data_IF_496416596172
#
_entry.id   IF_496416596172
#
_cell.length_a   1.000
_cell.length_b   1.000
_cell.length_c   1.000
_cell.angle_alpha   90.00
_cell.angle_beta   90.00
_cell.angle_gamma   90.00
#
_symmetry.space_group_name_H-M   'P 1'
#
loop_
_entity.id
_entity.type
_entity.pdbx_description
1 polymer ?
#
# COMPACT_ATOMS: atom_id res chain seq x y z
N UNK A 1 13.23 9.61 20.92
CA UNK A 1 11.90 8.87 20.60
C UNK A 1 13.02 8.46 19.40
N UNK A 2 13.19 6.98 19.50
CA UNK A 2 13.91 6.46 18.19
C UNK A 2 13.16 6.71 17.10
N UNK A 3 12.45 6.39 17.01
CA UNK A 3 11.26 6.17 15.53
C UNK A 3 10.95 7.66 15.36
N UNK A 4 10.43 8.23 16.12
CA UNK A 4 10.41 9.42 15.38
C UNK A 4 11.35 10.50 14.42
N UNK A 5 12.72 10.03 15.14
CA UNK A 5 13.60 10.48 14.24
C UNK A 5 13.81 9.79 13.02
N UNK A 6 13.81 8.24 12.75
CA UNK A 6 13.85 7.81 11.81
C UNK A 6 12.71 7.93 10.56
N UNK A 7 11.21 8.02 11.50
CA UNK A 7 10.15 8.30 10.37
C UNK A 7 10.24 10.06 10.12
N UNK A 8 10.72 10.82 10.85
CA UNK A 8 10.42 12.16 10.04
C UNK A 8 11.97 12.59 8.99
N UNK A 9 12.94 11.48 9.03
CA UNK A 9 14.26 11.82 8.00
C UNK A 9 14.00 10.95 6.91
N UNK A 10 12.82 9.98 6.84
CA UNK A 10 12.81 9.14 5.63
C UNK A 10 11.78 9.49 5.16
N UNK A 11 12.01 9.64 3.42
CA UNK A 11 10.39 10.46 2.17
C UNK A 11 9.64 9.32 2.55
N UNK A 12 8.58 9.04 3.86
CA UNK A 12 7.83 8.28 3.66
C UNK A 12 6.31 8.80 4.43
N UNK A 13 5.33 8.32 4.24
CA UNK A 13 3.86 8.86 4.21
C UNK A 13 3.43 9.43 6.33
N UNK A 14 4.70 8.71 6.27
CA UNK A 14 4.69 9.18 7.82
C UNK A 14 5.32 10.49 8.47
N UNK A 15 6.06 11.06 7.59
CA UNK A 15 6.73 12.03 7.47
C UNK A 15 5.84 13.50 7.49
N UNK A 16 4.91 13.55 6.63
CA UNK A 16 3.81 14.54 5.96
C UNK A 16 3.04 14.31 7.18
N UNK A 17 2.71 13.01 8.02
CA UNK A 17 1.64 12.29 8.89
C UNK A 17 1.78 13.30 10.44
N UNK A 18 3.19 13.23 10.57
CA UNK A 18 3.84 13.79 11.85
C UNK A 18 3.92 15.33 11.90
N UNK A 19 4.30 16.29 10.71
CA UNK A 19 3.87 17.45 11.10
C UNK A 19 2.73 18.05 10.85
N UNK A 20 1.87 17.29 10.16
CA UNK A 20 0.47 17.92 10.26
C UNK A 20 0.25 17.54 11.81
N UNK A 21 0.64 16.43 12.28
CA UNK A 21 0.01 16.16 13.71
C UNK A 21 0.61 17.06 14.54
N UNK A 22 1.52 17.79 14.27
CA UNK A 22 1.91 18.97 15.41
C UNK A 22 1.34 19.97 15.02
N UNK A 23 1.14 20.44 14.09
CA UNK A 23 0.21 21.49 13.50
C UNK A 23 -1.27 21.78 13.99
N UNK A 24 -1.71 20.26 13.84
CA UNK A 24 -3.21 20.45 14.22
C UNK A 24 -3.43 20.53 15.50
N UNK A 25 -1.77 20.10 16.28
CA UNK A 25 -2.15 20.19 17.51
C UNK A 25 -1.77 22.03 18.60
N UNK A 26 -1.21 22.29 17.39
CA UNK A 26 -1.24 23.66 17.32
C UNK A 26 -2.22 24.52 17.37
N UNK A 27 -2.55 24.44 16.19
CA UNK A 27 -4.11 25.08 15.87
C UNK A 27 -5.20 24.11 16.93
N UNK A 28 -5.30 23.40 17.27
CA UNK A 28 -6.54 23.12 18.09
C UNK A 28 -6.44 23.81 19.66
N UNK A 29 -5.02 23.81 20.21
CA UNK A 29 -4.98 24.41 21.51
C UNK A 29 -4.98 26.50 20.93
N UNK A 30 -4.68 26.53 19.82
CA UNK A 30 -5.21 27.83 19.16
C UNK A 30 -7.17 27.94 19.30
N UNK A 31 -7.59 27.11 19.04
CA UNK A 31 -8.92 27.09 18.60
C UNK A 31 -9.93 26.65 20.11
N UNK A 32 -8.99 25.93 20.82
CA UNK A 32 -9.44 25.68 22.73
C UNK A 32 -9.67 27.00 23.47
N UNK A 33 -8.41 28.46 23.17
CA UNK A 33 -8.39 29.42 23.68
C UNK A 33 -9.40 30.16 22.95
N UNK A 34 -9.91 30.77 22.24
CA UNK A 34 -10.88 30.92 21.28
C UNK A 34 -11.51 30.70 19.83
N UNK A 35 -12.06 29.87 19.93
CA UNK A 35 -12.97 29.12 18.79
C UNK A 35 -13.40 30.16 17.51
N UNK A 36 -13.04 30.11 16.19
CA UNK A 36 -13.62 30.66 15.41
C UNK A 36 -13.59 30.30 14.17
N UNK A 37 -14.22 31.11 12.58
CA UNK A 37 -14.14 30.95 11.49
C UNK A 37 -12.96 30.37 10.84
N UNK A 38 -11.97 31.30 11.28
CA UNK A 38 -10.52 31.23 10.31
C UNK A 38 -9.60 30.06 11.06
N UNK A 39 -9.82 29.89 12.25
CA UNK A 39 -9.26 28.67 12.87
C UNK A 39 -10.13 27.03 12.50
N UNK A 40 -11.43 27.48 12.20
CA UNK A 40 -12.08 26.20 11.97
C UNK A 40 -11.83 26.05 10.15
N UNK A 41 -11.19 26.66 9.38
CA UNK A 41 -10.99 26.87 7.99
C UNK A 41 -9.62 26.16 8.26
N UNK A 42 -8.49 26.73 9.18
CA UNK A 42 -6.93 26.60 9.34
C UNK A 42 -7.35 25.04 9.58
N UNK A 43 -7.98 24.19 10.74
CA UNK A 43 -8.02 23.63 11.12
C UNK A 43 -8.81 22.11 10.21
N UNK A 44 -9.55 22.58 9.46
CA UNK A 44 -10.48 21.38 8.48
C UNK A 44 -9.14 21.29 7.39
N UNK A 45 -8.07 22.34 6.62
CA UNK A 45 -7.69 22.12 5.56
C UNK A 45 -6.22 21.51 6.55
N UNK A 46 -5.96 20.96 7.58
CA UNK A 46 -5.01 20.05 8.06
C UNK A 46 -5.34 19.11 8.42
N UNK A 47 -6.57 18.77 8.98
CA UNK A 47 -7.39 17.70 9.03
C UNK A 47 -7.44 17.19 7.17
N UNK A 48 -8.20 17.82 6.44
CA UNK A 48 -7.16 17.56 5.33
C UNK A 48 -6.12 16.56 5.04
N UNK A 49 -5.12 17.25 5.18
CA UNK A 49 -3.63 17.09 4.76
C UNK A 49 -3.61 16.29 5.70
N UNK A 50 -4.21 15.52 7.09
CA UNK A 50 -3.22 14.47 7.56
C UNK A 50 -4.30 13.22 7.12
N UNK A 51 -5.48 13.36 6.37
CA UNK A 51 -5.62 12.34 5.99
C UNK A 51 -5.42 11.78 4.33
N UNK A 52 -4.87 12.83 3.63
CA UNK A 52 -4.08 12.58 2.62
C UNK A 52 -3.01 12.31 2.77
N UNK A 53 -1.79 12.50 4.14
CA UNK A 53 -1.14 11.54 4.26
C UNK A 53 -1.16 10.46 4.77
N UNK A 54 -2.53 9.56 5.35
CA UNK A 54 -2.12 8.84 6.05
C UNK A 54 -3.75 8.07 6.30
N UNK A 55 -4.51 7.21 5.49
CA UNK A 55 -5.90 6.76 6.04
C UNK A 55 -6.01 6.59 7.74
N UNK A 56 -5.18 6.37 8.40
CA UNK A 56 -5.54 6.10 9.50
C UNK A 56 -4.94 7.35 10.66
N UNK A 57 -4.63 9.03 10.11
CA UNK A 57 -4.61 9.94 10.62
C UNK A 57 -6.38 9.93 10.88
N UNK A 58 -7.11 9.39 10.83
CA UNK A 58 -8.39 9.64 11.63
C UNK A 58 -8.25 9.21 12.88
N UNK A 59 -7.75 8.69 13.76
CA UNK A 59 -7.18 7.92 14.79
C UNK A 59 -7.19 9.38 15.70
N UNK A 60 -6.13 10.38 15.02
CA UNK A 60 -6.06 11.75 15.49
C UNK A 60 -7.13 12.12 15.90
N UNK A 61 -7.90 12.59 14.85
CA UNK A 61 -9.23 13.26 15.01
C UNK A 61 -9.92 12.78 15.88
N UNK A 62 -10.45 11.63 16.00
CA UNK A 62 -11.22 11.05 16.87
C UNK A 62 -10.79 10.99 17.97
N UNK A 63 -9.48 11.15 18.37
CA UNK A 63 -8.95 11.01 20.07
C UNK A 63 -9.46 12.25 20.48
N UNK A 64 -8.96 13.43 19.55
CA UNK A 64 -9.59 14.57 20.05
C UNK A 64 -10.84 14.83 20.44
N UNK A 65 -11.93 14.17 19.49
CA UNK A 65 -12.94 14.10 19.97
C UNK A 65 -13.41 13.50 21.26
N UNK A 66 -12.96 12.50 21.75
CA UNK A 66 -12.83 11.34 22.92
C UNK A 66 -12.38 12.32 23.94
N UNK A 67 -11.53 12.64 23.87
CA UNK A 67 -10.55 13.53 25.04
C UNK A 67 -11.36 14.84 25.31
N UNK A 68 -12.59 15.16 24.30
CA UNK A 68 -13.30 16.35 24.13
C UNK A 68 -14.79 15.91 23.38
N UNK A 69 -15.33 15.25 23.90
CA UNK A 69 -16.80 15.53 23.45
C UNK A 69 -17.70 16.83 23.18
N UNK A 70 -17.30 18.05 23.77
CA UNK A 70 -18.44 19.06 23.72
C UNK A 70 -17.49 19.39 22.73
N UNK A 71 -16.93 19.21 21.39
CA UNK A 71 -16.65 19.47 20.10
C UNK A 71 -18.01 19.13 19.79
N UNK A 72 -18.45 18.21 19.39
CA UNK A 72 -19.56 17.84 19.11
C UNK A 72 -20.98 18.52 19.18
N UNK A 73 -20.85 19.66 20.40
CA UNK A 73 -21.57 21.01 20.07
C UNK A 73 -21.41 22.21 19.64
N UNK A 74 -19.95 22.20 19.16
CA UNK A 74 -19.50 23.23 18.63
C UNK A 74 -19.60 23.33 17.11
N UNK A 75 -20.30 24.57 16.92
CA UNK A 75 -20.64 24.87 15.14
C UNK A 75 -19.58 24.75 14.39
N UNK A 76 -18.41 25.51 15.10
CA UNK A 76 -16.88 25.83 14.69
C UNK A 76 -16.09 24.55 14.38
N UNK A 77 -16.61 23.30 15.44
CA UNK A 77 -16.03 21.99 14.76
C UNK A 77 -16.54 21.60 13.48
N UNK A 78 -17.67 21.61 13.75
CA UNK A 78 -18.44 21.32 12.22
C UNK A 78 -18.35 21.90 10.87
N UNK A 79 -17.46 23.26 11.27
CA UNK A 79 -17.39 24.22 10.45
C UNK A 79 -15.61 23.71 9.85
N UNK A 80 -14.79 23.04 10.74
CA UNK A 80 -13.97 22.04 10.39
C UNK A 80 -13.75 21.13 9.59
N UNK A 81 -14.72 20.05 9.96
CA UNK A 81 -14.91 18.67 9.40
C UNK A 81 -15.75 19.09 8.01
N UNK A 82 -16.93 20.02 7.76
CA UNK A 82 -17.40 20.52 6.14
C UNK A 82 -16.02 21.05 5.31
N UNK A 83 -15.05 22.07 5.75
CA UNK A 83 -13.64 22.33 5.57
C UNK A 83 -12.95 20.90 4.89
N UNK A 84 -12.95 20.18 6.04
CA UNK A 84 -11.59 18.92 5.61
C UNK A 84 -12.39 18.04 4.54
N UNK A 85 -13.97 17.75 4.69
CA UNK A 85 -14.27 16.65 3.65
C UNK A 85 -14.41 17.25 2.27
N UNK A 86 -14.81 18.38 2.12
CA UNK A 86 -14.35 19.31 0.62
C UNK A 86 -13.05 19.08 0.29
N UNK A 87 -12.41 19.52 1.55
CA UNK A 87 -10.86 19.31 0.96
C UNK A 87 -10.31 18.27 0.38
N UNK A 88 -10.89 17.19 1.01
CA UNK A 88 -10.60 15.84 0.84
C UNK A 88 -11.56 15.53 -0.05
N UNK A 89 -12.66 15.89 -1.01
CA UNK A 89 -13.46 14.91 -1.48
C UNK A 89 -12.62 14.85 -3.18
N UNK A 90 -11.89 15.42 -3.79
CA UNK A 90 -10.96 15.14 -4.73
C UNK A 90 -10.06 13.33 -4.68
N UNK A 91 -9.59 13.05 -3.39
CA UNK A 91 -9.36 11.67 -3.22
C UNK A 91 -10.66 10.71 -3.15
N UNK A 92 -11.44 11.42 -2.38
CA UNK A 92 -13.21 10.50 -2.47
C UNK A 92 -13.29 9.97 -3.90
N UNK A 93 -13.51 10.98 -4.79
CA UNK A 93 -13.97 11.04 -5.94
C UNK A 93 -13.15 9.71 -6.66
N UNK A 94 -11.81 10.24 -6.10
CA UNK A 94 -10.49 9.12 -6.91
C UNK A 94 -10.76 7.65 -6.56
N UNK A 95 -10.57 7.55 -5.14
CA UNK A 95 -11.93 6.32 -4.61
C UNK A 95 -12.84 5.85 -5.12
N UNK A 96 -13.47 6.34 -5.43
CA UNK A 96 -14.62 6.11 -6.61
C UNK A 96 -14.59 5.70 -7.68
N UNK A 97 -13.82 6.52 -8.41
CA UNK A 97 -13.55 5.99 -9.65
C UNK A 97 -12.66 4.53 -9.77
N UNK A 98 -11.81 4.43 -8.89
CA UNK A 98 -10.73 3.10 -8.77
C UNK A 98 -11.54 2.20 -7.68
N UNK A 99 -12.53 1.80 -7.89
CA UNK A 99 -13.21 0.57 -6.79
C UNK A 99 -12.95 0.55 -5.71
N UNK A 100 -12.35 1.51 -5.07
CA UNK A 100 -11.61 2.03 -3.45
C UNK A 100 -10.59 0.61 -3.89
N UNK A 101 -9.66 0.44 -4.38
CA UNK A 101 -8.41 -0.21 -4.28
C UNK A 101 -7.90 0.22 -3.01
N UNK A 102 -7.04 1.20 -2.83
CA UNK A 102 -6.67 1.30 -1.27
C UNK A 102 -7.54 0.74 -0.44
N UNK A 103 -9.06 0.40 -0.41
CA UNK A 103 -9.25 0.21 1.33
C UNK A 103 -10.03 -1.10 1.23
N UNK A 104 -10.41 -1.97 -0.34
CA UNK A 104 -10.46 -2.85 -0.38
C UNK A 104 -8.81 -3.51 -0.06
N UNK A 105 -7.70 -3.36 -0.44
CA UNK A 105 -6.33 -4.00 0.03
C UNK A 105 -6.04 -3.95 1.07
N UNK A 106 -6.75 -3.04 1.99
CA UNK A 106 -6.27 -2.94 3.16
C UNK A 106 -7.68 -3.55 4.22
N UNK A 107 -8.55 -3.72 3.87
CA UNK A 107 -10.05 -4.26 4.55
C UNK A 107 -9.88 -5.61 4.00
N UNK A 108 -9.43 -6.24 3.04
CA UNK A 108 -9.77 -7.26 2.41
C UNK A 108 -8.76 -8.34 2.40
N UNK A 109 -7.61 -7.73 1.10
CA UNK A 109 -6.66 -8.80 0.08
C UNK A 109 -5.42 -8.90 1.00
N UNK A 110 -5.19 -7.74 2.29
CA UNK A 110 -4.05 -7.60 3.04
C UNK A 110 -4.06 -8.94 3.92
N UNK A 111 -3.22 -9.33 3.88
CA UNK A 111 -3.31 -11.46 4.38
C UNK A 111 -3.78 -11.24 5.84
N UNK A 112 -5.24 -11.08 6.19
CA UNK A 112 -5.80 -12.18 7.41
C UNK A 112 -4.86 -13.30 7.48
N UNK A 113 -4.01 -14.10 8.20
CA UNK A 113 -3.40 -14.60 8.95
C UNK A 113 -3.89 -14.97 10.34
N UNK A 114 -3.85 -16.29 10.43
CA UNK A 114 -4.55 -17.35 11.65
C UNK A 114 -3.60 -16.34 13.02
N UNK A 115 -4.03 -16.21 13.95
CA UNK A 115 -3.79 -15.16 14.61
C UNK A 115 -2.21 -16.13 15.46
N UNK A 116 -1.40 -15.68 15.51
CA UNK A 116 -0.12 -15.82 15.86
C UNK A 116 0.67 -15.35 16.93
N UNK A 117 0.73 -15.61 18.40
CA UNK A 117 1.08 -14.55 19.13
C UNK A 117 2.30 -14.26 19.36
N UNK A 118 3.32 -14.53 18.58
CA UNK A 118 4.81 -13.76 19.02
C UNK A 118 4.64 -12.78 17.63
N UNK A 119 4.49 -13.30 16.48
CA UNK A 119 4.31 -12.21 15.53
C UNK A 119 3.22 -11.13 15.83
N UNK A 120 2.25 -11.13 16.47
CA UNK A 120 0.93 -9.93 16.44
C UNK A 120 0.76 -9.59 17.92
N UNK A 121 0.53 -10.84 18.86
CA UNK A 121 0.47 -9.97 20.12
C UNK A 121 2.07 -9.41 20.77
N UNK A 122 2.59 -10.26 20.91
CA UNK A 122 4.38 -9.68 21.35
C UNK A 122 4.60 -8.80 20.59
N UNK A 123 4.48 -8.44 19.30
CA UNK A 123 4.88 -7.99 18.09
C UNK A 123 4.26 -6.45 18.31
N UNK A 124 3.46 -6.56 18.81
CA UNK A 124 2.55 -5.06 19.30
C UNK A 124 3.38 -4.62 20.58
N UNK A 125 3.72 -5.35 21.24
CA UNK A 125 4.39 -4.81 22.60
C UNK A 125 5.80 -4.36 22.51
N UNK A 126 6.21 -5.04 21.94
CA UNK A 126 7.74 -5.02 21.11
C UNK A 126 7.81 -3.39 20.40
N UNK A 127 6.72 -3.39 19.38
CA UNK A 127 6.48 -2.04 18.80
C UNK A 127 6.59 -0.66 20.03
N UNK A 128 5.55 -1.17 20.98
CA UNK A 128 5.39 0.05 21.81
C UNK A 128 6.75 0.51 22.28
N UNK A 129 7.58 -0.63 23.17
CA UNK A 129 9.34 -0.44 23.22
C UNK A 129 9.88 0.64 22.03
N UNK A 130 9.58 -0.17 20.91
CA UNK A 130 10.78 0.16 20.19
C UNK A 130 10.60 1.92 19.62
N UNK A 131 8.72 2.55 19.80
CA UNK A 131 8.85 3.93 19.67
C UNK A 131 9.46 4.44 20.18
N UNK A 132 10.08 4.47 21.46
CA UNK A 132 10.97 5.51 22.34
C UNK A 132 12.18 5.03 22.16
N UNK A 133 12.40 3.93 22.06
CA UNK A 133 13.75 2.98 22.20
C UNK A 133 14.11 3.12 24.09
N UNK A 134 15.28 3.18 24.18
CA UNK A 134 15.61 3.00 26.05
C UNK A 134 14.69 3.96 26.71
N UNK A 135 14.31 5.35 26.04
CA UNK A 135 14.04 5.89 27.45
C UNK A 135 12.29 5.49 27.68
N UNK A 136 11.63 4.18 27.01
CA UNK A 136 10.73 3.87 27.38
C UNK A 136 9.61 3.97 28.38
N UNK A 137 10.83 3.31 29.65
CA UNK A 137 10.20 3.32 30.44
C UNK A 137 9.77 4.43 31.68
N UNK A 138 10.93 5.76 31.15
CA UNK A 138 10.49 6.54 31.44
C UNK A 138 9.46 7.63 30.73
N UNK A 139 8.94 7.43 29.85
CA UNK A 139 8.00 7.97 29.02
C UNK A 139 6.88 7.15 29.80
N UNK A 140 6.74 5.88 29.29
CA UNK A 140 5.20 4.71 30.09
C UNK A 140 4.89 5.44 31.33
N UNK A 141 6.21 5.75 32.49
CA UNK A 141 6.22 5.89 33.75
C UNK A 141 5.11 7.51 33.97
N UNK A 142 5.59 8.33 33.29
CA UNK A 142 5.48 9.58 33.26
C UNK A 142 3.92 9.68 32.54
N UNK A 143 3.79 9.14 31.85
CA UNK A 143 2.11 8.83 31.45
C UNK A 143 1.30 8.40 32.41
N UNK A 144 1.22 7.03 32.90
CA UNK A 144 0.53 7.20 33.97
C UNK A 144 0.13 8.08 34.91
N UNK A 145 1.08 8.98 34.89
CA UNK A 145 1.14 9.86 35.72
C UNK A 145 0.28 11.43 35.68
N UNK A 146 0.50 11.37 34.54
CA UNK A 146 -0.23 12.78 33.65
C UNK A 146 -1.84 12.95 34.41
N UNK A 147 -1.51 14.04 34.82
CA UNK A 147 -3.37 14.42 35.07
C UNK A 147 -4.01 15.44 34.06
N UNK A 148 -4.92 14.71 33.46
CA UNK A 148 -5.88 15.64 32.60
C UNK A 148 -6.76 17.12 32.84
N UNK A 149 -5.45 17.54 33.53
CA UNK A 149 -6.57 18.77 34.03
C UNK A 149 -6.46 19.80 33.10
N UNK A 150 -6.33 19.76 31.55
CA UNK A 150 -6.66 20.81 30.84
C UNK A 150 -7.10 20.13 29.38
N UNK A 151 -8.05 20.78 28.69
CA UNK A 151 -8.75 20.51 27.40
C UNK A 151 -8.02 19.75 26.40
N UNK A 152 -6.58 20.38 26.41
CA UNK A 152 -5.67 19.70 25.56
C UNK A 152 -5.18 18.71 26.33
N UNK A 153 -4.79 18.36 27.54
CA UNK A 153 -4.70 17.07 27.84
C UNK A 153 -5.28 15.88 27.31
N UNK A 154 -6.24 16.65 27.72
CA UNK A 154 -7.43 15.17 27.52
C UNK A 154 -7.50 14.74 26.08
N UNK A 155 -7.67 15.98 25.39
CA UNK A 155 -7.21 15.67 24.08
C UNK A 155 -6.12 14.33 23.28
N UNK A 156 -5.34 15.37 23.89
CA UNK A 156 -3.80 14.15 24.24
C UNK A 156 -3.86 13.10 24.02
N UNK A 157 -4.38 12.75 25.38
CA UNK A 157 -4.90 11.61 26.34
C UNK A 157 -5.77 10.57 25.36
N UNK A 158 -7.09 11.12 24.65
CA UNK A 158 -7.66 10.73 23.87
C UNK A 158 -7.36 10.49 22.54
N UNK A 159 -5.93 10.95 22.08
CA UNK A 159 -5.20 10.71 20.68
C UNK A 159 -4.38 8.92 21.01
N UNK A 160 -3.52 9.18 22.14
CA UNK A 160 -2.74 8.48 22.80
C UNK A 160 -3.21 6.89 22.62
N UNK A 161 -4.50 6.72 23.47
CA UNK A 161 -5.30 6.24 23.43
C UNK A 161 -6.16 5.35 22.61
N UNK A 162 -6.86 6.61 21.69
CA UNK A 162 -7.49 5.85 20.73
C UNK A 162 -6.10 5.02 19.83
N UNK A 163 -5.17 5.59 19.35
CA UNK A 163 -4.38 4.70 18.68
C UNK A 163 -3.67 3.09 18.96
N UNK A 164 -3.74 3.20 20.74
CA UNK A 164 -3.24 2.18 21.24
C UNK A 164 -4.27 1.49 20.75
N UNK A 165 -5.25 1.45 21.52
CA UNK A 165 -6.55 0.62 21.33
C UNK A 165 -6.80 -0.23 19.88
N UNK A 166 -6.55 1.15 18.87
CA UNK A 166 -7.20 0.43 17.80
C UNK A 166 -6.35 -0.49 17.68
N UNK A 167 -5.12 -0.56 17.46
CA UNK A 167 -3.95 -1.38 17.11
C UNK A 167 -3.57 -2.44 17.71
N UNK A 168 -4.44 -2.29 19.47
CA UNK A 168 -4.26 -3.34 20.22
C UNK A 168 -5.24 -4.51 19.22
N UNK A 169 -7.00 -3.64 19.31
CA UNK A 169 -7.74 -4.63 18.53
C UNK A 169 -7.36 -5.63 17.07
N UNK A 170 -6.41 -4.36 16.41
CA UNK A 170 -6.32 -4.75 14.92
C UNK A 170 -5.08 -5.46 15.21
N UNK A 171 -4.41 -6.06 16.26
CA UNK A 171 -3.14 -6.96 16.53
C UNK A 171 -3.40 -8.35 16.28
N UNK A 172 -4.83 -8.49 16.81
CA UNK A 172 -5.44 -10.22 16.88
C UNK A 172 -5.59 -11.06 15.31
N UNK A 173 -5.74 -9.65 14.34
CA UNK A 173 -5.95 -10.11 13.04
C UNK A 173 -5.29 -9.92 12.32
N UNK A 174 -3.96 -8.79 12.25
CA UNK A 174 -2.86 -8.80 11.61
C UNK A 174 -1.89 -8.16 12.62
N UNK A 175 -0.07 -8.31 11.90
CA UNK A 175 1.02 -8.00 12.28
C UNK A 175 0.57 -6.68 12.51
N UNK A 176 1.26 -5.85 13.20
CA UNK A 176 1.13 -4.17 13.29
C UNK A 176 2.46 -3.98 13.30
N UNK A 177 2.74 -3.03 12.24
CA UNK A 177 3.54 -2.33 11.99
C UNK A 177 3.63 -1.07 12.94
N UNK A 178 5.26 -1.23 13.22
CA UNK A 178 6.00 0.12 14.30
C UNK A 178 5.78 1.49 13.79
N UNK A 179 5.26 1.66 12.03
CA UNK A 179 5.23 3.23 11.78
C UNK A 179 3.93 3.51 12.16
N UNK A 180 2.75 2.75 12.06
CA UNK A 180 1.16 2.87 12.16
C UNK A 180 0.75 3.73 13.77
N UNK A 181 2.04 2.98 14.48
CA UNK A 181 1.59 3.90 16.17
C UNK A 181 2.70 5.08 16.11
N UNK A 182 3.77 5.57 15.17
CA UNK A 182 4.60 6.64 15.89
C UNK A 182 3.60 8.30 15.85
N UNK A 183 2.78 8.03 15.15
CA UNK A 183 1.77 9.24 15.46
C UNK A 183 1.79 9.70 16.66
N UNK A 184 1.54 8.90 17.39
CA UNK A 184 1.51 8.98 18.86
C UNK A 184 2.56 9.91 19.54
N UNK A 185 3.76 9.98 19.03
CA UNK A 185 4.75 10.67 19.31
C UNK A 185 4.72 12.09 19.39
N UNK A 186 3.88 12.29 19.20
CA UNK A 186 3.29 13.69 19.45
C UNK A 186 2.83 14.30 20.50
N UNK A 187 1.97 13.78 20.86
CA UNK A 187 1.19 14.18 21.54
C UNK A 187 1.76 13.83 23.13
N UNK A 188 2.96 12.62 22.59
CA UNK A 188 3.47 11.84 24.29
C UNK A 188 4.47 12.53 24.61
N UNK A 189 4.93 13.26 23.14
CA UNK A 189 5.97 14.70 23.83
C UNK A 189 5.57 15.31 24.70
N UNK A 190 4.51 16.23 23.89
CA UNK A 190 4.08 17.38 24.66
C UNK A 190 3.35 16.74 26.01
N UNK A 191 2.92 15.68 26.57
CA UNK A 191 2.44 15.42 27.95
C UNK A 191 3.31 14.85 28.36
N UNK A 192 4.87 14.74 28.38
CA UNK A 192 6.37 14.35 28.74
C UNK A 192 6.70 15.73 29.34
N UNK A 193 6.69 16.18 28.47
CA UNK A 193 7.52 17.48 28.50
C UNK A 193 7.52 18.99 29.61
N UNK A 194 5.77 18.79 29.46
CA UNK A 194 4.59 19.42 31.05
C UNK A 194 6.14 18.98 31.79
N UNK A 195 6.03 17.49 32.11
CA UNK A 195 6.56 17.44 33.50
C UNK A 195 7.66 17.24 33.76
N UNK A 196 8.48 17.09 32.75
CA UNK A 196 9.85 17.23 32.51
C UNK A 196 10.59 18.70 33.43
N UNK A 197 9.53 19.68 32.85
CA UNK A 197 10.01 20.86 33.55
C UNK A 197 10.08 21.06 35.30
N UNK A 198 9.57 20.16 35.65
CA UNK A 198 8.73 20.02 37.57
C UNK A 198 9.74 18.71 38.16
N UNK A 199 9.80 18.04 37.09
CA UNK A 199 10.46 16.61 37.73
C UNK A 199 12.09 16.65 37.33
N UNK A 200 13.34 17.51 38.10
CA UNK A 200 15.18 17.25 37.70
C UNK A 200 14.96 16.03 37.56
N UNK A 201 14.37 14.85 38.57
CA UNK A 201 15.42 13.63 38.52
C UNK A 201 14.41 12.42 37.25
N UNK A 202 13.05 13.05 36.71
CA UNK A 202 12.73 12.29 35.30
C UNK A 202 13.86 13.07 33.84
N UNK A 203 13.86 14.42 34.48
CA UNK A 203 14.81 15.34 33.27
C UNK A 203 15.90 14.18 33.29
N UNK A 204 16.89 14.31 34.05
CA UNK A 204 18.01 14.03 34.15
C UNK A 204 17.70 12.13 33.77
N UNK A 205 17.63 11.50 34.14
CA UNK A 205 16.87 10.27 33.77
C UNK A 205 16.69 9.61 32.10
N UNK A 206 15.89 10.89 31.39
CA UNK A 206 15.26 10.81 30.01
C UNK A 206 16.90 11.09 29.40
N UNK A 207 17.25 12.26 30.37
CA UNK A 207 18.67 12.71 29.28
C UNK A 207 19.49 11.94 29.13
N UNK A 208 20.33 11.09 29.83
CA UNK A 208 21.14 10.37 29.86
C UNK A 208 20.38 9.08 28.95
N UNK A 209 19.25 8.75 29.21
CA UNK A 209 18.79 7.40 28.58
C UNK A 209 18.79 7.74 27.12
N UNK A 210 18.27 9.16 26.72
CA UNK A 210 18.27 9.93 25.19
C UNK A 210 19.81 9.93 24.48
N UNK A 211 20.70 10.56 25.53
CA UNK A 211 22.13 10.36 24.66
C UNK A 211 22.69 9.38 24.74
N UNK A 212 21.91 7.69 25.15
CA UNK A 212 22.55 6.85 24.98
C UNK A 212 21.58 6.14 23.76
N UNK A 213 20.23 6.51 23.27
CA UNK A 213 19.41 6.09 22.10
C UNK A 213 20.01 7.06 21.03
N UNK A 214 20.62 7.83 21.26
CA UNK A 214 21.33 9.07 20.10
C UNK A 214 22.63 8.06 19.73
N UNK A 215 23.32 7.62 20.67
CA UNK A 215 24.86 6.80 20.26
C UNK A 215 23.97 5.80 19.39
N UNK A 216 22.81 4.74 20.16
CA UNK A 216 22.44 3.72 19.39
C UNK A 216 21.65 4.26 18.01
N UNK A 217 21.36 5.39 17.91
CA UNK A 217 20.65 5.61 16.25
C UNK A 217 21.61 5.88 15.52
N UNK A 218 22.83 6.59 15.57
CA UNK A 218 23.70 7.34 15.06
C UNK A 218 24.79 5.25 14.42
N UNK A 219 24.82 4.99 15.46
CA UNK A 219 25.49 3.62 14.90
C UNK A 219 24.64 2.77 14.04
N UNK A 220 23.21 2.86 14.22
CA UNK A 220 22.18 2.25 13.47
C UNK A 220 22.21 2.56 11.61
N UNK A 221 22.19 4.21 11.90
CA UNK A 221 22.36 4.86 10.81
C UNK A 221 24.06 4.66 9.57
N UNK A 222 24.77 4.88 10.57
CA UNK A 222 25.93 4.21 9.54
C UNK A 222 25.85 3.10 9.51
N UNK A 223 25.83 2.30 9.86
CA UNK A 223 25.15 0.39 9.78
C UNK A 223 24.12 0.33 8.51
N UNK A 224 23.05 1.57 7.90
CA UNK A 224 22.41 1.49 6.86
C UNK A 224 23.32 2.30 5.91
N UNK A 225 24.74 2.99 6.14
CA UNK A 225 25.04 3.29 5.07
C UNK A 225 26.66 2.49 4.15
N UNK A 226 27.21 1.86 6.01
CA UNK A 226 28.35 1.26 5.96
C UNK A 226 27.90 -0.67 5.72
N UNK A 227 27.23 -1.39 4.90
CA UNK A 227 27.10 -2.21 4.88
C UNK A 227 27.40 -3.35 5.62
N UNK A 228 29.15 -3.38 5.90
CA UNK A 228 29.89 -4.37 6.56
C UNK A 228 29.62 -4.64 7.98
N UNK A 229 29.06 -2.92 8.72
CA UNK A 229 28.75 -2.71 10.12
C UNK A 229 28.07 -3.47 11.09
N UNK A 230 26.72 -3.69 10.10
CA UNK A 230 25.95 -4.24 10.18
C UNK A 230 25.58 -6.24 10.33
N UNK A 231 25.48 -7.02 11.22
CA UNK A 231 25.16 -8.37 10.40
C UNK A 231 23.71 -8.56 10.15
N UNK A 232 23.25 -7.20 9.58
CA UNK A 232 21.94 -7.72 8.93
C UNK A 232 22.10 -7.10 7.35
N UNK A 233 21.31 -7.45 6.30
CA UNK A 233 21.42 -7.14 4.86
C UNK A 233 20.05 -6.38 5.39
N UNK A 234 20.02 -5.04 5.14
CA UNK A 234 18.98 -4.30 4.81
C UNK A 234 18.76 -4.05 3.45
N UNK A 235 17.25 -3.17 2.98
CA UNK A 235 16.73 -3.54 1.67
C UNK A 235 17.54 -2.34 0.73
N UNK A 236 17.88 -1.53 1.55
CA UNK A 236 18.74 -0.45 0.51
C UNK A 236 19.99 -0.68 -0.10
N UNK A 237 21.01 -1.76 0.89
CA UNK A 237 22.46 -2.45 0.57
C UNK A 237 22.16 -2.55 -0.38
N UNK A 238 23.42 -2.86 -1.78
CA UNK A 238 23.43 -3.78 -2.84
C UNK A 238 22.36 -3.18 -4.12
N UNK A 239 21.81 -2.40 -3.89
CA UNK A 239 20.67 -1.44 -4.92
C UNK A 239 21.51 -0.67 -6.06
N UNK A 240 22.28 -0.17 -5.92
CA UNK A 240 23.41 0.72 -7.12
C UNK A 240 24.07 -0.44 -8.13
N UNK A 241 24.98 -1.82 -6.81
CA UNK A 241 25.56 -2.60 -7.62
C UNK A 241 24.60 -3.26 -8.88
N UNK A 242 23.40 -4.09 -8.16
CA UNK A 242 22.48 -4.86 -9.11
C UNK A 242 21.96 -3.70 -10.37
N UNK A 243 21.89 -2.66 -9.65
CA UNK A 243 21.25 -1.69 -11.08
C UNK A 243 22.50 -1.51 -11.95
N UNK A 244 23.31 -1.04 -11.45
CA UNK A 244 24.66 -0.75 -12.35
C UNK A 244 25.04 -2.67 -13.33
N UNK A 245 25.05 -3.64 -12.73
CA UNK A 245 25.09 -4.90 -13.20
C UNK A 245 23.92 -5.15 -14.68
N UNK A 246 22.22 -4.98 -14.26
CA UNK A 246 21.88 -4.79 -15.02
C UNK A 246 21.59 -3.84 -16.49
N UNK A 247 21.93 -2.83 -15.99
CA UNK A 247 22.22 -1.48 -16.93
C UNK A 247 23.30 -1.73 -17.79
N UNK A 248 24.40 -2.34 -17.57
CA UNK A 248 25.32 -3.05 -18.51
C UNK A 248 24.98 -3.41 -19.40
N UNK A 249 24.00 -4.49 -19.07
CA UNK A 249 23.11 -5.58 -19.80
C UNK A 249 22.03 -5.44 -20.81
N UNK A 250 21.36 -4.28 -20.25
CA UNK A 250 20.20 -4.04 -21.14
C UNK A 250 20.34 -2.09 -21.66
N UNK A 251 21.33 -1.46 -21.34
CA UNK A 251 21.72 0.06 -21.52
C UNK A 251 20.69 1.11 -21.52
N UNK A 252 20.42 1.24 -22.40
CA UNK A 252 19.18 2.09 -22.53
C UNK A 252 17.67 1.88 -22.79
N UNK A 253 17.52 0.69 -22.66
CA UNK A 253 16.29 -0.22 -23.45
C UNK A 253 15.39 0.07 -21.83
N UNK A 254 14.22 0.63 -22.13
CA UNK A 254 12.91 0.22 -21.44
C UNK A 254 13.05 -1.06 -20.70
N UNK A 255 12.63 -1.20 -18.90
CA UNK A 255 13.10 -2.36 -18.71
C UNK A 255 11.69 -2.68 -18.13
N UNK A 256 10.58 -3.60 -18.17
CA UNK A 256 9.91 -4.44 -17.37
C UNK A 256 10.22 -5.15 -16.39
N UNK A 257 9.74 -5.21 -15.22
CA UNK A 257 9.99 -6.21 -14.11
C UNK A 257 8.57 -6.83 -13.88
N UNK A 258 8.74 -8.32 -13.72
CA UNK A 258 7.31 -8.86 -13.41
C UNK A 258 7.13 -8.93 -12.00
N UNK A 259 5.96 -8.71 -11.33
CA UNK A 259 5.53 -8.81 -10.17
C UNK A 259 6.51 -8.39 -9.27
N UNK A 260 6.91 -6.64 -9.40
CA UNK A 260 8.18 -6.22 -8.83
C UNK A 260 7.97 -4.53 -8.80
N UNK A 261 6.92 -3.90 -7.73
CA UNK A 261 6.37 -3.09 -7.76
C UNK A 261 7.77 -1.97 -7.33
N UNK A 262 8.30 -2.99 -6.16
CA UNK A 262 9.77 -2.52 -5.57
C UNK A 262 10.81 -2.38 -6.45
N UNK A 263 10.70 -3.19 -7.59
CA UNK A 263 12.36 -3.70 -8.23
C UNK A 263 12.43 -2.72 -9.84
N UNK A 264 11.27 -2.10 -9.97
CA UNK A 264 11.15 -1.13 -10.97
C UNK A 264 11.38 0.32 -10.94
N UNK A 265 10.65 0.94 -9.80
CA UNK A 265 11.04 2.18 -9.10
C UNK A 265 12.59 2.63 -8.73
N UNK A 266 13.15 0.86 -8.38
CA UNK A 266 14.76 0.89 -7.88
C UNK A 266 15.64 1.22 -9.14
N UNK A 267 15.13 0.51 -9.71
CA UNK A 267 15.95 0.90 -10.70
C UNK A 267 15.50 1.89 -12.07
N UNK A 268 14.57 2.92 -11.90
CA UNK A 268 14.32 3.67 -12.32
C UNK A 268 15.63 4.95 -11.43
N UNK A 269 15.31 4.69 -10.47
CA UNK A 269 16.05 5.95 -9.22
C UNK A 269 17.25 5.91 -9.89
N UNK A 270 17.91 5.24 -9.72
CA UNK A 270 19.10 5.04 -10.15
C UNK A 270 19.78 4.59 -11.59
N UNK A 271 19.05 4.50 -12.62
CA UNK A 271 19.46 4.46 -14.26
C UNK A 271 19.11 5.88 -14.51
N UNK A 272 17.76 6.09 -14.01
CA UNK A 272 16.81 7.30 -14.83
C UNK A 272 16.04 6.48 -15.97
N UNK A 273 16.38 4.84 -16.21
CA UNK A 273 15.48 4.58 -17.76
C UNK A 273 13.80 4.32 -17.12
N UNK A 274 13.21 4.20 -18.15
CA UNK A 274 12.16 4.02 -17.90
C UNK A 274 11.33 2.51 -17.69
N UNK A 275 10.67 2.71 -16.91
CA UNK A 275 10.56 0.96 -16.20
C UNK A 275 8.90 0.96 -16.41
N UNK A 276 8.60 -0.47 -15.91
CA UNK A 276 6.99 -0.27 -15.78
C UNK A 276 7.41 -1.59 -14.56
N UNK A 277 6.04 -2.01 -13.79
CA UNK A 277 5.85 -3.26 -13.35
C UNK A 277 4.61 -4.36 -13.57
N UNK A 278 4.97 -5.44 -14.45
CA UNK A 278 3.37 -6.13 -14.66
C UNK A 278 2.96 -7.10 -13.75
N UNK A 279 1.89 -6.56 -13.22
CA UNK A 279 1.62 -7.42 -12.34
C UNK A 279 0.34 -8.65 -12.60
N UNK A 280 1.37 -9.73 -12.40
CA UNK A 280 0.52 -10.67 -12.94
C UNK A 280 -0.97 -10.74 -11.82
N UNK A 281 -1.80 -12.25 -12.12
CA UNK A 281 -2.62 -12.39 -11.27
C UNK A 281 -2.58 -12.97 -9.85
N UNK A 282 -1.15 -13.62 -9.68
CA UNK A 282 -0.79 -14.15 -8.38
C UNK A 282 -0.45 -12.69 -7.54
N UNK A 283 -0.04 -11.37 -8.10
CA UNK A 283 0.60 -10.18 -7.57
C UNK A 283 -0.60 -9.42 -7.42
N UNK A 284 -0.65 -8.23 -6.13
CA UNK A 284 -1.37 -7.14 -6.01
C UNK A 284 -1.09 -5.93 -6.74
N UNK A 285 -2.58 -5.61 -7.22
CA UNK A 285 -2.78 -4.60 -7.73
C UNK A 285 -1.67 -3.40 -7.11
N UNK A 286 -1.01 -2.41 -7.81
CA UNK A 286 -0.60 -1.60 -7.56
C UNK A 286 -0.24 -0.25 -8.05
N UNK A 287 0.28 0.76 -8.41
CA UNK A 287 0.74 2.19 -8.59
C UNK A 287 0.41 1.79 -10.60
N UNK A 288 1.24 1.06 -10.93
CA UNK A 288 1.49 0.80 -12.09
C UNK A 288 0.42 0.38 -12.97
N UNK A 289 -0.99 -0.14 -12.10
CA UNK A 289 -1.99 -0.72 -13.16
C UNK A 289 -3.13 0.57 -13.00
N UNK A 290 -2.66 1.81 -12.43
CA UNK A 290 -3.62 2.98 -12.15
C UNK A 290 -2.82 4.01 -12.82
N UNK A 291 -1.83 4.12 -12.97
CA UNK A 291 -0.95 5.39 -13.33
C UNK A 291 -1.04 6.07 -14.79
N UNK A 292 -1.37 4.78 -15.66
CA UNK A 292 -0.91 4.87 -17.02
C UNK A 292 0.31 4.74 -17.51
N UNK A 293 1.75 4.37 -16.85
CA UNK A 293 2.96 4.25 -16.53
C UNK A 293 3.08 2.89 -18.12
N UNK A 294 2.05 1.97 -18.18
CA UNK A 294 1.93 1.26 -19.06
C UNK A 294 2.23 1.62 -20.39
N UNK A 295 1.32 2.73 -21.13
CA UNK A 295 1.39 3.51 -22.35
C UNK A 295 2.99 3.57 -22.64
N UNK A 296 3.83 4.01 -21.94
CA UNK A 296 5.25 4.27 -22.22
C UNK A 296 5.71 3.04 -23.00
N UNK A 297 5.82 2.19 -22.33
CA UNK A 297 5.81 0.61 -22.79
C UNK A 297 5.30 0.18 -23.95
N UNK A 298 4.07 -0.20 -24.57
CA UNK A 298 3.81 -0.39 -25.14
C UNK A 298 4.23 -0.20 -27.05
N UNK A 299 4.31 -1.64 -27.25
CA UNK A 299 4.99 -1.74 -28.56
C UNK A 299 6.26 -1.14 -28.85
N UNK A 300 6.84 -1.06 -27.31
CA UNK A 300 8.45 -1.30 -27.69
C UNK A 300 9.16 -1.91 -27.39
N UNK A 301 10.60 -1.79 -27.79
CA UNK A 301 11.62 -2.93 -27.94
C UNK A 301 11.65 -3.04 -26.03
N UNK A 302 11.52 -3.91 -24.98
CA UNK A 302 11.75 -3.90 -23.41
C UNK A 302 13.03 -4.81 -22.95
N UNK A 303 13.75 -5.04 -22.07
CA UNK A 303 14.01 -5.60 -21.38
C UNK A 303 12.93 -6.46 -20.59
N UNK A 304 12.68 -7.70 -20.45
CA UNK A 304 11.50 -8.10 -19.55
C UNK A 304 12.24 -9.02 -18.27
N UNK A 305 12.01 -8.68 -17.01
CA UNK A 305 12.94 -9.46 -16.15
C UNK A 305 11.67 -10.12 -15.05
N UNK A 306 12.34 -11.48 -14.75
CA UNK A 306 11.70 -12.50 -13.73
C UNK A 306 12.54 -12.78 -13.29
N UNK A 307 11.87 -13.59 -11.93
CA UNK A 307 12.67 -14.75 -11.04
C UNK A 307 12.49 -16.15 -11.47
N UNK A 308 11.91 -16.25 -12.42
CA UNK A 308 11.89 -17.59 -13.31
C UNK A 308 12.84 -18.27 -14.34
N UNK A 309 13.17 -18.62 -14.86
CA UNK A 309 14.21 -19.13 -16.05
C UNK A 309 13.27 -19.46 -17.34
N UNK A 310 12.37 -18.35 -17.71
CA UNK A 310 11.95 -18.79 -18.88
C UNK A 310 12.99 -18.41 -20.37
N UNK A 311 12.80 -18.90 -20.99
CA UNK A 311 14.11 -18.92 -21.82
C UNK A 311 14.17 -17.38 -21.99
N UNK A 312 15.71 -17.00 -21.14
CA UNK A 312 16.25 -16.36 -20.81
C UNK A 312 17.50 -15.64 -21.69
N UNK A 313 17.69 -14.66 -21.99
CA UNK A 313 18.45 -14.03 -22.89
C UNK A 313 19.55 -13.70 -22.04
N UNK A 314 19.50 -13.34 -20.72
CA UNK A 314 20.75 -13.01 -19.45
C UNK A 314 20.21 -13.48 -18.62
N UNK A 315 20.50 -13.46 -17.30
CA UNK A 315 20.76 -13.19 -16.11
C UNK A 315 21.54 -12.59 -15.24
N UNK A 316 20.82 -11.69 -14.38
CA UNK A 316 22.25 -11.24 -13.37
C UNK A 316 21.29 -11.33 -11.71
N UNK A 317 22.85 -11.31 -10.83
CA UNK A 317 22.96 -11.48 -9.56
C UNK A 317 22.17 -9.94 -8.77
N UNK A 318 21.30 -10.07 -8.12
CA UNK A 318 20.50 -8.93 -7.24
C UNK A 318 20.99 -9.01 -5.90
N UNK A 319 20.96 -10.36 -5.17
CA UNK A 319 21.80 -10.05 -3.52
C UNK A 319 22.37 -11.76 -3.76
N UNK A 320 22.82 -12.06 -2.89
CA UNK A 320 24.10 -13.07 -2.56
C UNK A 320 23.63 -14.71 -3.07
N UNK A 321 21.99 -14.44 -3.24
CA UNK A 321 21.17 -15.96 -3.29
C UNK A 321 19.78 -15.43 -4.06
N UNK A 322 19.77 -14.40 -4.86
CA UNK A 322 19.15 -14.14 -5.53
C UNK A 322 18.98 -13.62 -7.08
N UNK A 323 19.22 -14.62 -8.39
CA UNK A 323 19.44 -14.23 -9.40
C UNK A 323 18.07 -13.68 -10.27
N UNK A 324 17.66 -12.81 -11.15
CA UNK A 324 16.95 -12.48 -11.79
C UNK A 324 17.36 -13.08 -13.33
N UNK A 325 16.55 -12.73 -14.08
CA UNK A 325 16.43 -13.47 -15.81
C UNK A 325 15.66 -12.17 -16.49
N UNK A 326 16.55 -11.88 -17.85
CA UNK A 326 16.32 -11.14 -18.95
C UNK A 326 15.90 -11.82 -19.99
N UNK A 327 14.88 -11.34 -20.65
CA UNK A 327 14.62 -11.89 -22.05
C UNK A 327 14.25 -10.46 -22.68
N UNK A 328 14.81 -10.61 -24.39
CA UNK A 328 14.42 -9.24 -25.24
C UNK A 328 13.03 -9.56 -25.49
N UNK A 329 12.22 -8.67 -25.29
CA UNK A 329 10.56 -8.60 -26.51
C UNK A 329 10.47 -7.37 -26.96
N UNK A 330 10.94 -7.69 -28.25
CA UNK A 330 10.80 -6.18 -29.69
C UNK A 330 9.44 -5.21 -29.67
N UNK A 331 8.51 -5.83 -29.48
CA UNK A 331 7.49 -5.58 -29.54
C UNK A 331 6.28 -5.92 -28.30
N UNK A 332 6.41 -5.72 -27.13
CA UNK A 332 6.11 -5.46 -25.36
C UNK A 332 4.82 -5.36 -25.54
N UNK A 333 3.87 -6.03 -25.00
CA UNK A 333 2.47 -5.18 -25.14
C UNK A 333 1.60 -6.49 -23.82
N UNK A 334 1.39 -5.75 -22.98
CA UNK A 334 1.01 -6.22 -21.78
C UNK A 334 -0.79 -6.29 -21.61
N UNK A 335 -1.19 -5.23 -22.52
CA UNK A 335 -2.62 -4.98 -22.39
C UNK A 335 -3.63 -5.52 -21.04
N UNK A 336 -3.00 -4.82 -20.10
CA UNK A 336 -3.31 -4.83 -18.86
C UNK A 336 -5.05 -4.27 -18.51
N UNK A 337 -5.43 -3.04 -19.02
CA UNK A 337 -6.10 -2.33 -19.02
C UNK A 337 -7.51 -2.51 -19.81
N UNK A 338 -7.19 -3.70 -20.44
CA UNK A 338 -8.32 -4.35 -21.14
C UNK A 338 -9.66 -4.37 -19.88
N UNK A 339 -10.48 -4.23 -20.19
CA UNK A 339 -11.75 -4.47 -19.71
C UNK A 339 -12.82 -5.83 -19.92
N UNK A 340 -12.76 -6.76 -19.15
CA UNK A 340 -14.14 -7.84 -19.15
C UNK A 340 -15.12 -7.58 -18.36
N UNK A 341 -15.81 -7.85 -18.94
CA UNK A 341 -17.53 -7.65 -17.89
C UNK A 341 -18.09 -9.00 -18.26
N UNK A 342 -18.16 -9.67 -17.16
CA UNK A 342 -18.89 -11.33 -17.01
C UNK A 342 -21.00 -11.19 -17.61
N UNK A 343 -21.28 -11.75 -18.45
CA UNK A 343 -22.70 -11.48 -18.86
C UNK A 343 -23.45 -12.38 -18.22
N UNK A 344 -23.03 -13.81 -18.35
CA UNK A 344 -23.59 -14.83 -17.86
C UNK A 344 -22.37 -15.99 -17.77
N UNK A 345 -22.52 -17.24 -16.60
CA UNK A 345 -21.75 -18.11 -16.82
C UNK A 345 -22.89 -19.47 -16.09
N UNK A 346 -23.19 -20.25 -17.16
CA UNK A 346 -23.75 -21.52 -17.65
C UNK A 346 -23.59 -22.87 -17.90
N UNK A 347 -23.79 -23.98 -16.98
CA UNK A 347 -23.12 -25.59 -17.98
C UNK A 347 -21.63 -25.54 -18.04
N UNK A 348 -21.04 -24.55 -17.25
CA UNK A 348 -19.93 -24.32 -18.04
C UNK A 348 -18.93 -23.95 -18.81
N UNK A 349 -20.11 -22.61 -19.60
CA UNK A 349 -19.84 -21.90 -21.13
C UNK A 349 -19.97 -20.82 -19.68
N UNK A 350 -18.87 -20.28 -20.68
CA UNK A 350 -18.77 -18.52 -19.94
C UNK A 350 -19.01 -17.53 -20.90
N UNK A 351 -20.15 -16.32 -20.93
CA UNK A 351 -20.33 -15.17 -22.00
C UNK A 351 -19.65 -14.30 -21.48
N UNK A 352 -18.60 -13.17 -22.14
CA UNK A 352 -18.34 -11.88 -21.88
C UNK A 352 -18.42 -10.69 -22.29
N UNK A 353 -18.21 -9.47 -22.02
CA UNK A 353 -18.10 -8.84 -23.22
C UNK A 353 -16.36 -8.20 -22.34
N UNK A 354 -15.85 -7.97 -23.96
CA UNK A 354 -14.26 -7.53 -24.12
C UNK A 354 -14.44 -6.30 -24.65
N UNK A 355 -13.76 -5.03 -23.87
CA UNK A 355 -14.08 -3.68 -24.61
C UNK A 355 -12.17 -3.35 -24.78
N UNK A 356 -11.91 -2.77 -25.41
CA UNK A 356 -10.45 -1.83 -25.67
C UNK A 356 -10.81 -0.37 -25.04
N UNK A 357 -9.72 -0.09 -24.06
CA UNK A 357 -10.01 1.27 -23.46
C UNK A 357 -8.73 2.18 -24.48
N UNK A 358 -7.67 1.01 -25.12
CA UNK A 358 -6.29 1.86 -25.28
C UNK A 358 -6.72 2.51 -26.50
N UNK A 359 -5.81 3.38 -26.89
CA UNK A 359 -6.17 4.34 -28.25
C UNK A 359 -5.54 3.56 -29.40
N UNK A 360 -5.20 2.19 -29.25
CA UNK A 360 -4.72 1.88 -30.54
C UNK A 360 -5.61 0.54 -31.07
N UNK A 361 -5.67 0.12 -32.43
CA UNK A 361 -6.36 -1.27 -32.11
C UNK A 361 -5.52 -2.75 -31.86
N UNK A 362 -6.07 -3.62 -30.84
CA UNK A 362 -5.72 -4.67 -30.83
C UNK A 362 -6.42 -5.63 -31.41
N UNK A 363 -5.07 -6.65 -32.13
CA UNK A 363 -5.51 -8.41 -32.89
C UNK A 363 -5.71 -8.89 -31.30
N UNK A 364 -6.92 -9.80 -31.23
CA UNK A 364 -7.46 -10.81 -30.71
C UNK A 364 -6.70 -12.59 -30.86
N UNK A 365 -6.14 -12.38 -31.47
CA UNK A 365 -5.28 -13.35 -31.89
C UNK A 365 -4.17 -13.82 -30.41
N UNK A 366 -3.52 -12.66 -30.50
CA UNK A 366 -2.82 -12.28 -29.37
C UNK A 366 -3.49 -12.46 -28.15
N UNK A 367 -4.04 -13.12 -27.42
CA UNK A 367 -4.60 -12.88 -26.27
C UNK A 367 -5.20 -14.18 -26.12
N UNK A 368 -4.69 -14.54 -24.84
CA UNK A 368 -4.57 -15.80 -24.04
C UNK A 368 -6.34 -15.17 -22.97
N UNK A 369 -7.21 -16.17 -22.64
CA UNK A 369 -7.84 -15.96 -21.46
C UNK A 369 -8.20 -17.18 -20.88
N UNK A 370 -8.38 -16.47 -19.34
CA UNK A 370 -8.42 -17.61 -18.24
C UNK A 370 -9.26 -16.97 -17.38
N UNK A 371 -10.44 -18.09 -16.59
CA UNK A 371 -10.81 -17.86 -15.26
C UNK A 371 -9.83 -18.15 -13.89
N UNK A 372 -9.34 -17.12 -13.33
CA UNK A 372 -8.41 -16.96 -12.08
C UNK A 372 -10.15 -17.40 -10.82
N UNK A 373 -9.59 -17.96 -9.60
CA UNK A 373 -10.38 -18.30 -8.39
C UNK A 373 -9.79 -17.88 -7.61
N UNK A 374 -10.19 -17.16 -6.17
CA UNK A 374 -9.65 -16.55 -5.40
C UNK A 374 -10.39 -16.78 -3.98
N UNK A 375 -10.07 -16.86 -3.02
CA UNK A 375 -10.58 -17.25 -1.86
C UNK A 375 -11.65 -15.80 -1.14
N UNK A 376 -11.97 -16.33 -0.41
CA UNK A 376 -12.76 -15.48 0.23
C UNK A 376 -12.25 -13.98 0.63
N UNK A 377 -11.35 -14.29 1.02
CA UNK A 377 -10.36 -12.79 1.30
C UNK A 377 -9.94 -12.21 -0.21
N UNK A 378 -10.37 -12.49 -1.50
CA UNK A 378 -10.08 -12.03 -2.88
C UNK A 378 -8.14 -12.95 -3.18
N UNK A 379 -7.60 -13.46 -2.80
CA UNK A 379 -6.48 -13.97 -2.93
C UNK A 379 -6.29 -15.20 -4.21
N UNK A 380 -5.31 -15.02 -5.06
CA UNK A 380 -5.33 -15.62 -6.29
C UNK A 380 -4.76 -17.36 -5.31
N UNK A 381 -5.83 -18.60 -5.82
CA UNK A 381 -5.69 -19.62 -6.09
C UNK A 381 -5.67 -20.66 -6.75
N UNK A 382 -6.17 -20.12 -8.05
CA UNK A 382 -6.03 -21.73 -9.08
C UNK A 382 -6.40 -20.64 -10.15
N UNK A 383 -5.95 -21.07 -11.68
CA UNK A 383 -6.32 -20.74 -13.24
C UNK A 383 -6.81 -21.77 -14.22
N UNK A 384 -7.98 -21.57 -14.36
CA UNK A 384 -8.67 -22.51 -15.95
C UNK A 384 -8.25 -21.59 -16.88
N UNK A 385 -7.97 -22.22 -17.99
CA UNK A 385 -7.97 -21.92 -19.39
C UNK A 385 -9.50 -21.51 -20.15
N UNK A 386 -9.96 -20.55 -20.64
CA UNK A 386 -10.77 -20.69 -21.57
C UNK A 386 -10.78 -21.33 -22.53
N UNK A 387 -11.17 -22.10 -22.83
CA UNK A 387 -11.37 -22.97 -24.19
C UNK A 387 -12.55 -22.28 -25.44
N UNK A 388 -12.03 -22.32 -26.57
CA UNK A 388 -12.84 -22.03 -27.43
C UNK A 388 -13.14 -22.91 -28.88
N UNK A 389 -14.69 -22.52 -28.97
CA UNK A 389 -14.89 -23.60 -30.47
C UNK A 389 -14.36 -23.31 -31.50
N UNK A 390 -13.93 -24.12 -32.93
CA UNK A 390 -13.51 -23.85 -33.85
C UNK A 390 -13.60 -22.46 -34.40
N UNK A 391 -15.32 -22.51 -34.27
CA UNK A 391 -16.24 -21.21 -34.81
C UNK A 391 -15.47 -19.76 -33.54
N UNK A 392 -15.28 -19.55 -32.68
CA UNK A 392 -15.15 -18.44 -32.04
C UNK A 392 -13.26 -18.63 -32.05
N UNK A 393 -12.53 -19.33 -31.97
CA UNK A 393 -11.07 -19.15 -32.43
C UNK A 393 -10.65 -18.48 -34.31
N UNK A 394 -11.64 -18.96 -35.19
CA UNK A 394 -11.62 -18.24 -36.47
C UNK A 394 -12.18 -16.82 -36.27
N UNK A 395 -12.59 -16.45 -35.26
CA UNK A 395 -13.55 -15.05 -35.13
C UNK A 395 -12.63 -14.72 -34.02
N UNK A 396 -11.53 -15.05 -33.68
CA UNK A 396 -10.58 -14.23 -32.53
C UNK A 396 -9.22 -14.34 -33.60
N UNK A 397 -8.86 -15.70 -34.33
CA UNK A 397 -8.17 -14.89 -35.36
C UNK A 397 -7.70 -13.98 -36.50
N UNK A 398 -9.38 -13.86 -36.68
CA UNK A 398 -9.46 -12.31 -37.77
C UNK A 398 -9.96 -11.56 -37.63
N UNK A 399 -10.64 -11.24 -36.15
CA UNK A 399 -10.72 -9.54 -35.84
C UNK A 399 -9.82 -8.77 -34.71
N UNK A 400 -10.07 -7.59 -34.99
CA UNK A 400 -9.14 -6.76 -34.14
C UNK A 400 -10.50 -6.11 -33.20
N UNK A 401 -9.89 -5.59 -32.66
CA UNK A 401 -10.35 -4.48 -31.73
C UNK A 401 -10.12 -3.27 -31.72
N UNK A 402 -11.17 -2.53 -32.60
CA UNK A 402 -10.52 -1.07 -32.40
C UNK A 402 -10.76 -0.39 -31.46
N UNK A 403 -9.88 1.13 -30.72
CA UNK A 403 -10.27 2.11 -30.01
C UNK A 403 -11.91 2.28 -28.71
N UNK A 404 -12.06 2.00 -28.16
CA UNK A 404 -13.18 2.09 -27.51
C UNK A 404 -14.23 1.41 -27.64
N UNK A 405 -14.12 -0.36 -28.62
CA UNK A 405 -14.54 -0.96 -29.30
C UNK A 405 -15.28 -2.11 -28.34
N UNK A 406 -16.08 -2.81 -28.17
CA UNK A 406 -16.27 -3.73 -27.43
C UNK A 406 -16.70 -5.36 -28.26
N UNK A 407 -16.37 -6.26 -27.87
CA UNK A 407 -16.84 -7.58 -28.83
C UNK A 407 -17.35 -8.58 -27.84
N UNK A 408 -18.41 -9.19 -27.72
CA UNK A 408 -18.66 -10.55 -27.01
C UNK A 408 -18.05 -11.85 -27.16
N UNK A 409 -17.63 -12.71 -26.35
CA UNK A 409 -16.73 -13.90 -26.03
C UNK A 409 -17.11 -14.74 -25.79
N UNK A 410 -17.11 -16.04 -26.24
CA UNK A 410 -18.42 -17.43 -25.59
C UNK A 410 -16.93 -18.08 -25.37
N UNK A 411 -17.30 -19.04 -24.25
CA UNK A 411 -15.92 -19.79 -23.93
C UNK A 411 -16.38 -20.75 -23.29
N UNK A 412 -15.80 -22.15 -23.33
CA UNK A 412 -15.90 -23.22 -22.59
C UNK A 412 -14.70 -22.89 -21.30
N UNK A 413 -15.36 -23.13 -19.67
CA UNK A 413 -14.59 -23.45 -18.87
C UNK A 413 -14.93 -24.92 -17.42
N UNK A 414 -13.92 -24.99 -17.20
CA UNK A 414 -13.60 -26.25 -16.25
C UNK A 414 -13.67 -25.55 -14.97
N UNK A 415 -14.46 -25.75 -14.20
CA UNK A 415 -14.11 -26.08 -12.69
C UNK A 415 -13.38 -26.56 -12.08
N UNK A 416 -12.03 -25.81 -11.41
CA UNK A 416 -11.18 -26.43 -10.49
C UNK A 416 -11.47 -27.39 -9.67
N UNK A 417 -10.85 -28.67 -9.56
CA UNK A 417 -11.42 -29.94 -8.52
C UNK A 417 -11.31 -29.59 -7.30
N UNK A 418 -10.46 -28.38 -6.81
CA UNK A 418 -10.29 -27.74 -5.32
C UNK A 418 -10.52 -26.27 -5.67
N UNK A 419 -11.03 -25.63 -4.85
CA UNK A 419 -11.84 -24.31 -4.77
C UNK A 419 -12.34 -23.73 -3.71
N UNK A 420 -12.41 -22.38 -3.13
CA UNK A 420 -13.53 -21.84 -2.18
C UNK A 420 -14.32 -21.19 -2.75
N UNK A 421 -15.71 -22.06 -2.02
CA UNK A 421 -17.02 -22.07 -2.11
C UNK A 421 -17.59 -20.48 -1.89
N UNK A 422 -17.10 -20.01 -0.81
CA UNK A 422 -17.55 -18.67 -0.44
C UNK A 422 -16.73 -17.47 -1.17
N UNK A 423 -15.82 -18.19 -2.11
CA UNK A 423 -14.89 -17.39 -2.90
C UNK A 423 -15.35 -16.78 -4.05
N UNK A 424 -14.45 -16.16 -4.87
CA UNK A 424 -14.55 -15.67 -5.93
C UNK A 424 -13.92 -15.94 -7.37
N UNK A 425 -14.06 -15.52 -8.03
CA UNK A 425 -13.63 -15.81 -9.95
C UNK A 425 -13.45 -14.21 -10.45
N UNK A 426 -12.98 -14.61 -11.66
CA UNK A 426 -13.04 -13.16 -12.79
C UNK A 426 -12.32 -13.60 -13.84
N UNK A 427 -12.21 -12.78 -14.67
CA UNK A 427 -11.59 -13.52 -16.34
C UNK A 427 -10.56 -12.31 -16.24
N UNK A 428 -9.51 -13.30 -16.96
CA UNK A 428 -8.10 -12.78 -16.74
C UNK A 428 -7.93 -13.08 -18.28
N UNK A 429 -6.62 -11.97 -18.48
CA UNK A 429 -6.06 -12.09 -19.60
C UNK A 429 -4.57 -12.23 -19.92
N UNK A 430 -3.86 -13.10 -20.26
CA UNK A 430 -2.28 -12.78 -21.09
C UNK A 430 -2.59 -12.64 -22.30
N UNK A 431 -1.15 -11.72 -22.55
CA UNK A 431 -0.86 -11.60 -24.56
C UNK A 431 0.50 -13.07 -24.24
N UNK A 432 1.05 -13.07 -25.56
CA UNK A 432 1.55 -14.48 -25.87
C UNK A 432 2.82 -14.02 -25.16
N UNK A 433 2.93 -15.27 -24.54
CA UNK A 433 4.54 -15.08 -23.57
C UNK A 433 4.78 -14.60 -22.07
N UNK A 434 3.58 -13.58 -21.86
CA UNK A 434 3.66 -13.30 -20.91
C UNK A 434 2.79 -13.61 -20.13
N UNK A 435 2.41 -13.39 -18.10
CA UNK A 435 1.81 -13.94 -17.26
C UNK A 435 0.34 -13.58 -17.48
N UNK A 436 -1.04 -14.23 -17.06
CA UNK A 436 -1.84 -13.86 -16.93
C UNK A 436 -2.11 -12.72 -15.88
N UNK A 437 -2.54 -11.59 -16.28
CA UNK A 437 -2.96 -10.29 -15.54
C UNK A 437 -3.61 -10.38 -14.65
N UNK A 438 -3.99 -9.14 -13.65
CA UNK A 438 -5.06 -9.26 -12.61
C UNK A 438 -6.76 -9.59 -12.95
N UNK A 439 -7.03 -8.88 -14.31
CA UNK A 439 -8.24 -9.41 -15.23
C UNK A 439 -9.02 -7.73 -14.03
N UNK A 440 -10.46 -8.87 -14.54
CA UNK A 440 -11.77 -7.89 -14.66
C UNK A 440 -12.06 -7.87 -13.02
N UNK A 441 -13.09 -7.49 -12.75
CA UNK A 441 -14.28 -7.79 -11.73
C UNK A 441 -14.49 -8.79 -11.10
N UNK A 442 -13.95 -8.92 -9.73
CA UNK A 442 -14.56 -10.09 -8.95
C UNK A 442 -16.07 -10.28 -8.67
N UNK A 443 -16.01 -11.49 -9.59
CA UNK A 443 -17.71 -11.89 -8.77
C UNK A 443 -17.40 -13.43 -8.03
N UNK A 444 -18.94 -13.23 -7.30
CA UNK A 444 -18.69 -14.77 -6.17
C UNK A 444 -18.92 -15.66 -7.17
N UNK A 445 -18.19 -16.93 -6.16
CA UNK A 445 -18.56 -18.38 -6.76
C UNK A 445 -19.95 -18.76 -7.07
N UNK A 446 -21.15 -18.29 -6.12
CA UNK A 446 -22.26 -18.55 -6.15
C UNK A 446 -23.28 -18.29 -7.66
N UNK A 447 -22.26 -17.39 -8.14
CA UNK A 447 -23.05 -16.98 -9.85
C UNK A 447 -22.86 -18.01 -10.29
N UNK A 448 -21.72 -19.14 -10.15
CA UNK A 448 -21.31 -19.88 -11.13
C UNK A 448 -22.38 -21.45 -10.96
N UNK A 449 -23.67 -21.00 -11.72
CA UNK A 449 -24.46 -22.20 -11.48
C UNK A 449 -24.08 -23.13 -11.73
N UNK A 450 -24.64 -24.15 -11.44
CA UNK A 450 -24.11 -25.72 -11.73
C UNK A 450 -24.62 -26.35 -12.54
N UNK A 451 -24.25 -27.50 -13.37
CA UNK A 451 -24.96 -27.79 -14.61
C UNK A 451 -26.46 -28.24 -14.00
#
# INVERSE_FOLDING_TARGET
MTLLNAYGFFSLPDTPLLFFTALFIFLLQAFYNKANWILSLALGLVMAALMYSKYHAVLVIVGVVFGNPKLLKNRYAWGSVLVSLLAYSPHLYWLYKNEFVSVAYHLFERPNRAYDFFDFGLGYWVNLIAIFGLTFPFIYKTLFSVKANTTLKKSMIGIVLTVLVFFLVSSFNRRIQTQWIVVICIPVAYLVFERLIEDKKLRKQLWISGLINIVLIVFLRLGLIFEPLLPISYEAHGNKEWVAALEKKVGLAKVVFEDSYRNAPMYAFYSRATTYSLNSISYRENQYNIDGSEESIQGEKVAYITKEDIQSDFSFQKAKNTVYYGRWIDHFQSYSLLETKLLEISAGVIYFKLTNPYKNTIALQDLDFGVAFLNSYKQYKNLTPIYFSKEEEKKMNTKSLAPGASILIKGAVKKPTSYDESGYFKITIASAGLPYLLGGTNQKIARWKPF
#
